data_IF_813649615220
#
_entry.id   IF_813649615220
#
_cell.length_a   1.000
_cell.length_b   1.000
_cell.length_c   1.000
_cell.angle_alpha   90.00
_cell.angle_beta   90.00
_cell.angle_gamma   90.00
#
_symmetry.space_group_name_H-M   'P 1'
#
loop_
_entity.id
_entity.type
_entity.pdbx_description
1 polymer ?
#
# COMPACT_ATOMS: atom_id res chain seq x y z
N UNK A 1 -19.13 28.41 -13.40
CA UNK A 1 -19.17 26.79 -14.07
C UNK A 1 -19.14 26.74 -12.33
N UNK A 2 -20.27 25.64 -11.79
CA UNK A 2 -20.39 25.05 -10.62
C UNK A 2 -20.19 23.03 -10.78
N UNK A 3 -18.66 22.80 -9.73
CA UNK A 3 -18.86 21.34 -9.70
C UNK A 3 -19.12 21.05 -8.87
N UNK A 4 -19.83 20.00 -8.84
CA UNK A 4 -20.27 19.06 -8.01
C UNK A 4 -20.04 17.35 -7.61
N UNK A 5 -19.23 17.54 -6.67
CA UNK A 5 -18.65 16.10 -6.18
C UNK A 5 -19.32 15.50 -5.38
N UNK A 6 -19.89 14.25 -5.44
CA UNK A 6 -20.76 12.89 -4.59
C UNK A 6 -19.08 11.63 -4.47
N UNK A 7 -19.31 11.46 -3.34
CA UNK A 7 -18.59 10.33 -2.33
C UNK A 7 -19.51 9.35 -2.05
N UNK A 8 -19.44 8.03 -2.13
CA UNK A 8 -19.69 7.10 -1.22
C UNK A 8 -18.94 5.85 -0.71
N UNK A 9 -18.88 5.50 0.73
CA UNK A 9 -18.14 4.62 1.32
C UNK A 9 -19.11 3.32 2.21
N UNK A 10 -18.57 2.71 1.99
CA UNK A 10 -19.01 1.00 2.72
C UNK A 10 -17.77 0.12 2.88
N UNK A 11 -18.43 -0.74 4.28
CA UNK A 11 -17.33 -1.88 4.13
C UNK A 11 -18.28 -3.29 5.28
N UNK A 12 -18.05 -3.86 5.28
CA UNK A 12 -18.24 -5.22 6.24
C UNK A 12 -16.71 -5.82 5.99
N UNK A 13 -16.53 -6.07 7.45
CA UNK A 13 -15.38 -6.82 7.79
C UNK A 13 -15.62 -7.82 9.16
N UNK A 14 -15.16 -8.99 9.42
CA UNK A 14 -14.89 -9.98 10.65
C UNK A 14 -13.61 -10.30 11.30
N UNK A 15 -13.45 -10.90 12.00
CA UNK A 15 -12.21 -10.95 12.82
C UNK A 15 -12.52 -11.98 13.60
N UNK A 16 -11.46 -13.03 14.10
CA UNK A 16 -11.70 -14.37 14.94
C UNK A 16 -10.60 -14.31 15.44
N UNK A 17 -10.15 -14.89 16.88
CA UNK A 17 -9.27 -15.26 17.74
C UNK A 17 -9.46 -16.50 18.31
N UNK A 18 -8.55 -17.40 17.98
CA UNK A 18 -8.41 -18.36 18.62
C UNK A 18 -7.51 -18.85 19.89
N UNK A 19 -7.27 -19.27 20.93
CA UNK A 19 -6.55 -19.45 21.77
C UNK A 19 -6.56 -20.48 22.18
N UNK A 20 -5.81 -21.92 20.91
CA UNK A 20 -6.05 -23.40 21.67
C UNK A 20 -5.57 -23.58 22.83
N UNK A 21 -6.55 -24.80 23.68
CA UNK A 21 -5.98 -24.46 25.15
C UNK A 21 -4.75 -26.17 25.33
N UNK A 22 -3.62 -24.93 26.14
CA UNK A 22 -2.60 -25.64 26.31
C UNK A 22 -1.42 -26.11 25.12
N UNK A 23 -2.00 -24.57 23.92
CA UNK A 23 -0.73 -24.70 23.21
C UNK A 23 -0.27 -23.04 23.10
N UNK A 24 0.88 -22.65 23.08
CA UNK A 24 1.24 -21.44 23.07
C UNK A 24 0.96 -20.65 21.77
N UNK A 25 0.26 -21.00 20.40
CA UNK A 25 -0.05 -20.59 19.64
C UNK A 25 -1.43 -19.71 19.83
N UNK A 26 -1.61 -18.84 19.44
CA UNK A 26 -2.63 -17.80 18.94
C UNK A 26 -2.68 -17.76 17.54
N UNK A 27 -3.81 -18.12 17.37
CA UNK A 27 -4.68 -18.09 15.78
C UNK A 27 -5.54 -17.20 15.49
N UNK A 28 -5.88 -16.02 14.56
CA UNK A 28 -6.62 -15.26 14.26
C UNK A 28 -6.72 -14.87 12.57
N UNK A 29 -7.58 -14.70 12.13
CA UNK A 29 -8.64 -14.84 11.13
C UNK A 29 -9.36 -13.08 10.77
N UNK A 30 -8.90 -12.44 10.10
CA UNK A 30 -9.64 -11.85 9.25
C UNK A 30 -10.71 -11.83 7.65
N UNK A 31 -11.99 -11.05 7.37
CA UNK A 31 -12.46 -11.12 5.98
C UNK A 31 -13.12 -9.81 6.52
N UNK A 32 -12.75 -8.85 5.57
CA UNK A 32 -13.28 -7.82 4.44
C UNK A 32 -13.75 -7.42 3.31
N UNK A 33 -14.41 -7.09 3.02
CA UNK A 33 -15.28 -6.69 1.85
C UNK A 33 -15.41 -4.74 2.27
N UNK A 34 -14.80 -3.83 0.87
CA UNK A 34 -14.86 -2.71 1.08
C UNK A 34 -15.59 -1.83 -0.52
N UNK A 35 -16.02 -0.96 -0.47
CA UNK A 35 -16.45 -0.20 -1.62
C UNK A 35 -16.02 1.11 -1.81
N UNK A 36 -15.32 2.14 -2.78
CA UNK A 36 -15.14 3.34 -2.68
C UNK A 36 -16.04 4.08 -3.62
N UNK A 37 -16.91 4.46 -3.96
CA UNK A 37 -17.34 5.62 -5.32
C UNK A 37 -16.84 6.92 -4.95
N UNK A 38 -16.19 7.47 -5.80
CA UNK A 38 -16.56 9.42 -6.05
C UNK A 38 -16.64 9.30 -7.95
N UNK A 39 -17.39 10.15 -7.83
CA UNK A 39 -17.99 11.26 -9.20
C UNK A 39 -17.96 12.55 -9.11
N UNK A 40 -17.34 13.26 -9.76
CA UNK A 40 -17.67 14.68 -10.26
C UNK A 40 -18.52 15.13 -11.44
N UNK A 41 -19.36 15.44 -11.35
CA UNK A 41 -19.88 16.61 -12.73
C UNK A 41 -19.85 17.95 -12.31
N UNK A 42 -19.30 18.49 -13.44
CA UNK A 42 -19.47 20.20 -13.94
C UNK A 42 -20.37 20.42 -14.72
N UNK A 43 -20.46 21.81 -14.50
CA UNK A 43 -22.21 22.17 -14.95
C UNK A 43 -21.76 24.02 -15.65
N UNK A 44 -22.03 23.95 -16.96
CA UNK A 44 -21.68 25.70 -17.22
C UNK A 44 -22.72 26.10 -17.25
N UNK A 45 -23.14 27.48 -17.30
CA UNK A 45 -23.63 28.21 -17.43
C UNK A 45 -24.65 27.93 -19.07
N UNK A 46 -24.13 27.76 -19.81
CA UNK A 46 -24.04 27.62 -21.18
C UNK A 46 -24.48 26.57 -21.01
N UNK A 47 -25.61 26.50 -21.67
CA UNK A 47 -26.60 24.22 -22.14
C UNK A 47 -26.11 23.59 -23.35
N UNK A 48 -25.33 24.65 -24.10
CA UNK A 48 -24.66 23.75 -25.20
C UNK A 48 -23.57 23.42 -24.97
N UNK A 49 -22.75 23.18 -23.72
CA UNK A 49 -21.15 23.00 -22.91
C UNK A 49 -22.30 21.47 -22.43
N UNK A 50 -22.10 20.59 -23.04
CA UNK A 50 -22.18 19.27 -22.25
C UNK A 50 -21.28 19.10 -21.33
N UNK A 51 -21.48 18.83 -20.52
CA UNK A 51 -20.45 17.93 -19.20
C UNK A 51 -20.56 16.39 -19.02
N UNK A 52 -19.61 15.87 -18.97
CA UNK A 52 -19.45 14.88 -18.66
C UNK A 52 -19.41 13.98 -17.35
N UNK A 53 -19.50 13.62 -16.34
CA UNK A 53 -19.14 13.00 -15.01
C UNK A 53 -18.42 12.03 -15.65
N UNK A 54 -17.03 12.29 -14.80
CA UNK A 54 -15.90 11.67 -14.34
C UNK A 54 -16.44 10.94 -13.01
N UNK A 55 -15.72 9.60 -12.90
CA UNK A 55 -16.30 8.63 -11.82
C UNK A 55 -15.07 7.49 -11.76
N UNK A 56 -14.95 6.78 -10.65
CA UNK A 56 -13.84 6.21 -10.05
C UNK A 56 -14.63 5.66 -8.85
N UNK A 57 -14.54 3.80 -9.06
CA UNK A 57 -14.85 3.43 -8.13
C UNK A 57 -13.97 2.57 -7.93
N UNK A 58 -13.59 1.69 -6.77
CA UNK A 58 -12.73 0.91 -6.11
C UNK A 58 -13.82 -0.10 -5.09
N UNK A 59 -13.41 -1.79 -5.20
CA UNK A 59 -14.40 -2.48 -4.49
C UNK A 59 -12.85 -3.40 -4.27
N UNK A 60 -13.26 -4.04 -2.91
CA UNK A 60 -12.09 -4.70 -2.78
C UNK A 60 -12.32 -6.09 -1.71
N UNK A 61 -12.26 -7.28 -1.74
CA UNK A 61 -12.09 -8.16 -0.46
C UNK A 61 -10.82 -8.51 0.01
N UNK A 62 -10.75 -8.71 1.36
CA UNK A 62 -9.17 -9.33 1.92
C UNK A 62 -9.73 -9.93 2.57
N UNK A 63 -9.04 -11.09 2.50
CA UNK A 63 -8.91 -12.58 3.92
C UNK A 63 -7.63 -12.75 3.58
N UNK A 64 -7.50 -13.55 5.48
CA UNK A 64 -6.27 -14.02 5.47
C UNK A 64 -5.95 -14.61 6.85
N UNK A 65 -5.38 -15.28 7.39
CA UNK A 65 -5.10 -15.91 8.22
C UNK A 65 -3.35 -15.48 8.91
N UNK A 66 -3.33 -15.46 10.41
CA UNK A 66 -2.02 -15.08 10.94
C UNK A 66 -1.93 -15.81 11.92
N UNK A 67 -0.92 -16.56 12.63
CA UNK A 67 -0.57 -17.15 13.47
C UNK A 67 0.79 -16.27 14.12
N UNK A 68 0.78 -16.78 15.73
CA UNK A 68 1.84 -16.29 16.76
C UNK A 68 1.71 -17.03 17.76
N UNK A 69 3.13 -18.07 17.47
CA UNK A 69 3.63 -18.76 18.82
C UNK A 69 4.62 -18.17 19.49
N UNK A 70 4.17 -18.39 20.60
CA UNK A 70 4.96 -17.98 21.71
C UNK A 70 6.35 -18.93 21.78
N UNK A 71 7.71 -18.90 21.77
CA UNK A 71 8.48 -19.99 22.13
C UNK A 71 9.09 -19.05 23.67
N UNK A 72 10.12 -19.85 24.14
CA UNK A 72 10.24 -19.63 25.51
C UNK A 72 10.94 -18.07 25.65
N UNK A 73 10.98 -17.80 26.64
CA UNK A 73 11.47 -16.63 26.84
C UNK A 73 10.33 -14.97 26.34
N UNK A 74 11.07 -14.37 25.88
CA UNK A 74 10.08 -13.23 25.19
C UNK A 74 10.34 -13.30 23.49
N UNK A 75 10.68 -14.36 23.19
CA UNK A 75 10.70 -14.64 21.65
C UNK A 75 9.37 -14.80 21.15
N UNK A 76 9.04 -14.40 19.60
CA UNK A 76 7.87 -14.52 19.14
C UNK A 76 8.33 -14.95 17.67
N UNK A 77 7.78 -16.20 17.13
CA UNK A 77 7.18 -16.35 15.73
C UNK A 77 6.37 -15.95 15.01
N UNK A 78 5.65 -14.76 14.01
CA UNK A 78 4.76 -14.84 13.14
C UNK A 78 4.43 -15.37 11.93
N UNK A 79 3.71 -15.80 11.34
CA UNK A 79 3.62 -16.48 10.28
C UNK A 79 2.11 -16.10 9.52
N UNK A 80 1.85 -15.68 8.50
CA UNK A 80 0.24 -15.98 7.87
C UNK A 80 0.33 -15.69 6.39
N UNK A 81 -0.75 -15.79 5.89
CA UNK A 81 -1.16 -15.72 4.40
C UNK A 81 -2.20 -15.11 4.61
N UNK A 82 -2.05 -13.83 3.11
CA UNK A 82 -3.55 -13.67 2.97
C UNK A 82 -3.82 -12.76 1.05
N UNK A 83 -4.89 -13.03 0.90
CA UNK A 83 -5.55 -12.90 -0.03
C UNK A 83 -6.09 -11.16 -0.43
N UNK A 84 -5.96 -10.63 -1.43
CA UNK A 84 -6.72 -9.30 -1.27
C UNK A 84 -7.07 -9.73 -2.89
N UNK A 85 -8.20 -8.56 -2.92
CA UNK A 85 -8.70 -8.80 -4.17
C UNK A 85 -9.52 -7.68 -4.78
N UNK A 86 -8.99 -6.81 -6.10
CA UNK A 86 -9.23 -5.54 -6.04
C UNK A 86 -9.23 -5.42 -7.29
N UNK A 87 -10.71 -4.76 -7.54
CA UNK A 87 -11.37 -4.26 -8.55
C UNK A 87 -11.51 -2.92 -9.09
N UNK A 88 -10.96 -2.10 -9.72
CA UNK A 88 -10.90 -0.41 -9.70
C UNK A 88 -11.51 -0.27 -10.85
N UNK A 89 -12.30 0.70 -11.08
CA UNK A 89 -13.39 0.64 -12.41
C UNK A 89 -12.89 2.88 -12.42
N UNK A 90 -12.40 3.25 -13.67
CA UNK A 90 -12.00 4.35 -13.91
C UNK A 90 -12.95 5.11 -15.30
N UNK A 91 -13.87 5.71 -15.14
CA UNK A 91 -14.21 6.91 -16.57
C UNK A 91 -13.96 8.50 -16.15
N UNK A 92 -13.61 8.98 -17.33
CA UNK A 92 -12.78 10.29 -17.60
C UNK A 92 -12.80 10.57 -18.90
N UNK A 93 -13.70 11.85 -18.91
CA UNK A 93 -14.00 12.75 -19.92
C UNK A 93 -12.95 13.40 -20.77
N UNK A 94 -12.21 13.38 -21.55
CA UNK A 94 -10.62 14.11 -22.25
C UNK A 94 -11.40 15.53 -22.61
N UNK A 95 -10.22 16.64 -22.88
CA UNK A 95 -10.90 18.22 -23.18
C UNK A 95 -11.68 18.08 -25.10
N UNK A 96 -11.34 16.79 -25.18
CA UNK A 96 -12.48 16.55 -26.62
C UNK A 96 -13.62 15.98 -26.52
N UNK A 97 -13.90 15.79 -25.06
CA UNK A 97 -15.50 14.96 -25.09
C UNK A 97 -15.28 13.03 -25.44
N UNK A 98 -13.89 12.37 -25.26
CA UNK A 98 -13.67 11.69 -25.49
C UNK A 98 -13.91 10.62 -24.11
N UNK A 99 -14.30 9.59 -23.93
CA UNK A 99 -14.48 8.90 -22.91
C UNK A 99 -13.32 8.02 -22.86
N UNK A 100 -12.38 8.04 -21.77
CA UNK A 100 -11.62 6.44 -21.12
C UNK A 100 -12.12 6.28 -20.10
N UNK A 101 -13.00 5.04 -20.50
CA UNK A 101 -12.85 3.77 -19.49
C UNK A 101 -11.74 2.98 -19.25
N UNK A 102 -11.20 2.74 -18.27
CA UNK A 102 -10.73 1.58 -17.38
C UNK A 102 -10.83 0.88 -16.33
N UNK A 103 -11.24 -0.38 -16.55
CA UNK A 103 -11.54 -1.48 -15.58
C UNK A 103 -10.27 -2.54 -15.59
N UNK A 104 -9.90 -2.36 -14.20
CA UNK A 104 -8.96 -4.05 -13.97
C UNK A 104 -9.41 -4.16 -12.95
N UNK A 105 -8.86 -5.43 -12.61
CA UNK A 105 -9.43 -6.41 -11.74
C UNK A 105 -7.83 -7.04 -11.51
N UNK A 106 -7.14 -6.94 -9.89
CA UNK A 106 -6.16 -7.42 -8.82
C UNK A 106 -6.20 -8.27 -7.84
N UNK A 107 -5.48 -9.49 -7.92
CA UNK A 107 -5.76 -10.30 -7.14
C UNK A 107 -3.78 -10.29 -6.31
N UNK A 108 -3.77 -10.18 -5.29
CA UNK A 108 -2.65 -10.41 -4.62
C UNK A 108 -2.70 -11.33 -3.48
N UNK A 109 -1.57 -12.08 -3.51
CA UNK A 109 -1.55 -13.41 -2.13
C UNK A 109 0.27 -12.84 -2.03
N UNK A 110 -0.02 -12.85 -0.45
CA UNK A 110 1.07 -12.70 0.22
C UNK A 110 1.61 -14.12 1.10
N UNK A 111 2.32 -14.10 1.89
CA UNK A 111 2.88 -14.69 2.82
C UNK A 111 3.80 -14.57 3.40
N UNK A 112 4.02 -14.11 4.65
CA UNK A 112 5.04 -13.97 5.73
C UNK A 112 5.61 -14.84 6.56
N UNK A 113 7.05 -14.24 7.20
CA UNK A 113 7.65 -14.86 8.69
C UNK A 113 7.89 -13.81 9.15
N UNK A 114 8.09 -13.52 10.16
CA UNK A 114 8.31 -12.95 11.38
C UNK A 114 8.91 -13.33 12.43
N UNK A 115 10.28 -13.03 12.95
CA UNK A 115 10.67 -13.76 14.21
C UNK A 115 11.32 -12.21 14.90
N UNK A 116 10.74 -12.23 16.01
CA UNK A 116 11.09 -11.31 17.09
C UNK A 116 11.61 -11.75 18.16
N UNK A 117 13.42 -11.42 18.30
CA UNK A 117 14.20 -12.20 19.32
C UNK A 117 14.81 -11.00 20.52
N UNK A 118 14.28 -11.45 21.61
CA UNK A 118 14.84 -10.84 22.66
C UNK A 118 16.02 -11.18 23.43
N UNK A 119 16.98 -10.14 23.31
CA UNK A 119 18.44 -10.54 24.01
C UNK A 119 18.91 -9.41 25.13
N UNK A 120 18.41 -9.52 26.46
CA UNK A 120 18.40 -8.93 27.24
C UNK A 120 18.34 -7.59 26.69
N UNK A 121 18.61 -6.48 26.11
CA UNK A 121 18.57 -5.05 26.03
C UNK A 121 18.13 -5.02 23.95
N UNK A 122 19.12 -5.41 23.64
CA UNK A 122 18.37 -5.84 22.35
C UNK A 122 17.09 -6.62 21.87
N UNK A 123 16.67 -6.30 21.15
CA UNK A 123 15.39 -6.67 19.79
C UNK A 123 15.76 -6.80 18.64
N UNK A 124 15.37 -8.31 18.05
CA UNK A 124 15.67 -8.36 16.44
C UNK A 124 14.52 -8.64 16.11
N UNK A 125 14.10 -8.24 14.91
CA UNK A 125 12.77 -8.57 14.41
C UNK A 125 13.16 -8.13 12.53
N UNK A 126 13.70 -9.82 12.55
CA UNK A 126 14.13 -9.96 11.34
C UNK A 126 12.99 -10.29 10.31
N UNK A 127 12.17 -9.93 9.46
CA UNK A 127 11.41 -10.17 8.61
C UNK A 127 11.06 -10.56 7.10
N UNK A 128 10.44 -11.17 6.51
CA UNK A 128 10.39 -11.62 5.21
C UNK A 128 8.94 -12.16 4.47
N UNK A 129 8.42 -11.41 3.99
CA UNK A 129 7.63 -11.40 3.20
C UNK A 129 7.39 -11.77 1.53
N UNK A 130 6.54 -12.60 1.38
CA UNK A 130 6.42 -12.73 -0.33
C UNK A 130 5.34 -12.44 -0.76
N UNK A 131 5.43 -11.42 -1.61
CA UNK A 131 4.02 -10.75 -2.47
C UNK A 131 3.87 -11.17 -3.84
N UNK A 132 3.17 -11.78 -4.33
CA UNK A 132 2.32 -12.38 -5.48
C UNK A 132 1.38 -11.74 -6.55
N UNK A 133 1.81 -10.90 -6.75
CA UNK A 133 0.54 -10.05 -8.35
C UNK A 133 0.10 -11.10 -9.06
N UNK A 134 -1.03 -11.98 -8.82
CA UNK A 134 -1.37 -13.03 -9.87
C UNK A 134 -2.11 -12.84 -11.19
N UNK A 135 -2.54 -11.66 -10.96
CA UNK A 135 -2.86 -10.89 -12.19
C UNK A 135 -1.63 -10.35 -13.58
N UNK A 136 -0.73 -10.24 -12.40
CA UNK A 136 0.42 -9.33 -13.70
C UNK A 136 1.85 -10.92 -13.74
N UNK A 137 1.67 -11.69 -12.92
CA UNK A 137 2.31 -12.65 -12.11
C UNK A 137 3.34 -12.37 -12.10
N UNK A 138 4.05 -11.66 -11.20
CA UNK A 138 4.92 -10.85 -10.97
C UNK A 138 4.73 -11.53 -9.39
N UNK A 139 6.55 -12.09 -8.48
CA UNK A 139 6.85 -11.96 -7.51
C UNK A 139 7.54 -10.84 -7.02
N UNK A 140 7.14 -10.50 -5.65
CA UNK A 140 8.18 -9.49 -4.91
C UNK A 140 8.46 -9.88 -3.86
N UNK A 141 9.89 -10.26 -3.20
CA UNK A 141 10.76 -10.75 -2.52
C UNK A 141 10.43 -9.49 -1.51
N UNK A 142 10.26 -9.17 -0.07
CA UNK A 142 10.00 -8.08 0.69
C UNK A 142 11.44 -8.08 2.29
N UNK A 143 11.79 -8.74 1.92
CA UNK A 143 12.92 -8.77 2.94
C UNK A 143 12.90 -7.16 3.93
N UNK A 144 12.72 -7.53 5.23
CA UNK A 144 12.69 -6.48 6.45
C UNK A 144 13.48 -6.89 7.67
N UNK A 145 14.14 -5.81 8.44
CA UNK A 145 14.57 -5.93 9.57
C UNK A 145 14.18 -4.89 10.57
N UNK A 146 13.58 -4.69 11.66
CA UNK A 146 13.52 -3.82 12.72
C UNK A 146 14.53 -3.90 13.88
N UNK A 147 14.91 -3.42 14.63
CA UNK A 147 16.42 -3.39 15.81
C UNK A 147 15.92 -2.31 16.66
N UNK A 148 15.43 -2.90 17.98
CA UNK A 148 15.10 -1.40 19.14
C UNK A 148 16.43 -2.49 20.17
N UNK A 149 16.96 -0.83 20.53
CA UNK A 149 17.79 -1.46 21.54
C UNK A 149 17.69 -0.28 23.10
N UNK A 150 16.90 -1.31 24.25
CA UNK A 150 16.88 -0.01 25.07
C UNK A 150 18.20 0.18 25.90
N UNK A 151 18.91 1.33 25.92
CA UNK A 151 19.96 2.15 26.32
C UNK A 151 19.76 2.11 27.53
N UNK A 152 18.82 1.88 28.06
CA UNK A 152 18.09 2.40 29.59
C UNK A 152 16.58 1.95 29.69
N UNK A 153 16.32 2.01 30.79
CA UNK A 153 14.63 1.68 30.94
C UNK A 153 14.00 3.16 30.65
N UNK A 154 14.52 4.11 30.65
CA UNK A 154 13.87 5.58 29.60
C UNK A 154 14.49 6.05 28.30
N UNK A 155 15.08 5.64 27.97
CA UNK A 155 16.00 5.60 26.71
C UNK A 155 15.82 4.34 25.26
N UNK A 156 15.25 4.59 24.73
CA UNK A 156 15.28 3.52 23.24
C UNK A 156 15.99 3.61 22.03
N UNK A 157 16.56 3.46 21.62
CA UNK A 157 16.72 3.47 19.78
C UNK A 157 16.32 2.50 18.86
N UNK A 158 15.69 2.92 17.95
CA UNK A 158 14.66 2.11 17.01
C UNK A 158 15.65 2.62 15.33
N UNK A 159 15.77 1.37 14.77
CA UNK A 159 16.38 1.31 13.45
C UNK A 159 14.75 -0.04 12.98
N UNK A 160 14.66 0.71 11.54
CA UNK A 160 14.04 -0.23 10.77
C UNK A 160 14.18 -0.17 8.84
N UNK A 161 14.42 -1.34 8.38
CA UNK A 161 14.76 -1.24 6.94
C UNK A 161 13.94 -2.16 6.22
N UNK A 162 13.80 -2.18 5.15
CA UNK A 162 13.16 -3.19 3.93
C UNK A 162 12.37 -2.71 2.73
N UNK A 163 12.50 -3.45 1.95
CA UNK A 163 11.68 -3.53 0.62
C UNK A 163 10.47 -3.99 0.47
N UNK A 164 10.20 -3.06 -0.20
CA UNK A 164 8.47 -2.70 -0.55
C UNK A 164 8.55 -2.76 -1.68
N UNK A 165 7.18 -3.60 -1.91
CA UNK A 165 5.93 -3.57 -3.42
C UNK A 165 4.51 -2.45 -3.31
N UNK A 166 4.22 -2.43 -4.84
CA UNK A 166 2.85 -1.71 -4.55
C UNK A 166 2.42 -1.74 -6.08
N UNK A 167 1.02 -2.10 -6.14
CA UNK A 167 0.33 -2.02 -7.77
C UNK A 167 -0.40 -1.73 -7.96
N UNK A 168 -1.36 -0.91 -6.57
CA UNK A 168 -2.02 0.43 -6.78
C UNK A 168 -1.58 1.55 -6.89
N UNK A 169 -2.04 2.39 -7.90
CA UNK A 169 -1.59 3.48 -8.12
C UNK A 169 -2.75 4.90 -8.05
N UNK A 170 -2.68 6.31 -7.81
CA UNK A 170 -3.50 7.37 -7.56
C UNK A 170 -3.36 7.74 -9.09
N UNK A 171 -4.12 7.89 -9.77
CA UNK A 171 -4.40 8.65 -11.41
C UNK A 171 -4.46 10.27 -10.92
N UNK A 172 -3.78 10.89 -10.13
CA UNK A 172 -3.95 12.58 -9.88
C UNK A 172 -3.38 13.40 -11.13
N UNK A 173 -4.40 14.45 -11.31
CA UNK A 173 -3.31 15.33 -11.88
C UNK A 173 -2.45 15.90 -11.40
N UNK A 174 -1.52 16.28 -11.62
CA UNK A 174 -0.33 17.26 -11.37
C UNK A 174 -0.83 18.57 -11.58
N UNK A 175 -1.22 18.77 -12.28
CA UNK A 175 -1.93 20.41 -12.64
C UNK A 175 -3.12 20.85 -12.17
N UNK A 176 -3.58 20.03 -11.42
CA UNK A 176 -4.77 21.28 -10.48
C UNK A 176 -4.58 21.27 -9.10
N UNK A 177 -4.50 22.25 -9.12
CA UNK A 177 -3.86 22.55 -7.37
C UNK A 177 -4.77 22.24 -6.58
N UNK A 178 -6.44 22.24 -7.02
CA UNK A 178 -7.49 21.79 -6.42
C UNK A 178 -7.77 20.53 -7.10
N UNK A 179 -7.56 19.68 -7.27
CA UNK A 179 -7.59 18.13 -7.77
C UNK A 179 -9.12 17.48 -6.44
N UNK A 180 -9.96 17.57 -6.46
CA UNK A 180 -10.68 17.05 -5.58
C UNK A 180 -11.09 15.25 -6.14
N UNK A 181 -11.09 15.02 -7.55
CA UNK A 181 -11.18 13.64 -7.95
C UNK A 181 -10.46 13.07 -7.73
N UNK A 182 -9.97 11.64 -7.40
CA UNK A 182 -9.00 10.81 -7.06
C UNK A 182 -9.75 9.67 -8.04
N UNK A 183 -8.77 9.14 -8.75
CA UNK A 183 -8.89 8.24 -9.48
C UNK A 183 -7.81 6.84 -9.10
N UNK A 184 -8.44 5.49 -8.59
CA UNK A 184 -7.76 4.86 -9.01
C UNK A 184 -7.28 3.57 -10.11
N UNK A 185 -5.83 3.03 -10.17
CA UNK A 185 -5.68 2.27 -11.07
C UNK A 185 -4.76 1.00 -10.45
N UNK A 186 -4.55 0.24 -11.03
CA UNK A 186 -3.92 -0.68 -10.84
C UNK A 186 -3.09 -1.27 -12.09
N UNK A 187 -1.68 -1.06 -12.18
CA UNK A 187 -0.74 -1.47 -12.75
C UNK A 187 -0.91 -0.20 -14.29
N UNK A 188 -0.22 -0.79 -15.15
CA UNK A 188 -0.03 0.37 -16.57
C UNK A 188 -0.23 -0.81 -17.51
N UNK A 189 -1.21 -0.16 -18.20
CA UNK A 189 -1.80 -1.17 -19.15
C UNK A 189 -0.90 -1.26 -20.39
N UNK A 190 -0.28 0.03 -20.76
CA UNK A 190 0.73 0.55 -21.83
C UNK A 190 1.88 0.56 -20.61
N UNK A 191 2.88 -0.48 -20.50
CA UNK A 191 3.85 -0.06 -20.28
C UNK A 191 5.04 0.02 -21.01
N UNK A 192 5.69 1.08 -21.54
CA UNK A 192 6.96 0.87 -22.34
C UNK A 192 7.63 -0.08 -22.00
N UNK A 193 8.05 -1.08 -23.09
CA UNK A 193 8.88 -1.97 -23.04
C UNK A 193 10.31 -1.48 -22.55
N UNK A 194 10.82 -0.44 -22.43
CA UNK A 194 12.22 0.61 -22.39
C UNK A 194 11.91 1.75 -21.91
N UNK A 195 12.95 1.62 -20.74
CA UNK A 195 13.26 3.19 -19.97
C UNK A 195 14.57 3.66 -20.61
N UNK A 196 15.08 4.56 -21.41
CA UNK A 196 15.84 5.31 -21.97
C UNK A 196 16.15 6.07 -21.01
N UNK A 197 17.35 6.38 -20.22
CA UNK A 197 17.67 7.68 -18.99
C UNK A 197 18.71 8.60 -19.91
N UNK A 198 18.44 9.44 -19.23
CA UNK A 198 19.25 10.96 -19.84
C UNK A 198 20.67 10.72 -20.04
N UNK A 199 21.48 9.39 -19.48
CA UNK A 199 22.79 9.12 -19.74
C UNK A 199 22.79 8.54 -20.53
N UNK A 200 21.95 7.82 -21.61
CA UNK A 200 22.07 6.90 -22.48
C UNK A 200 21.37 5.93 -22.28
N UNK A 201 21.70 5.25 -21.29
CA UNK A 201 21.34 3.95 -20.53
C UNK A 201 19.64 3.49 -20.73
N UNK A 202 19.84 2.43 -21.57
CA UNK A 202 18.63 1.29 -21.76
C UNK A 202 18.11 0.60 -20.56
N UNK A 203 17.21 0.68 -20.17
CA UNK A 203 16.55 -0.44 -19.45
C UNK A 203 15.36 -0.81 -19.66
N UNK A 204 15.19 -2.26 -19.91
CA UNK A 204 14.04 -2.78 -20.15
C UNK A 204 13.23 -3.04 -18.68
N UNK A 205 12.43 -2.62 -19.15
CA UNK A 205 11.00 -2.95 -18.47
C UNK A 205 10.19 -4.21 -18.00
N UNK A 206 10.50 -4.91 -17.33
CA UNK A 206 9.55 -6.39 -17.13
C UNK A 206 8.45 -5.76 -16.36
N UNK A 207 8.13 -5.72 -16.07
CA UNK A 207 6.28 -5.17 -14.88
C UNK A 207 6.71 -3.21 -14.76
N UNK A 208 5.12 -3.53 -14.29
CA UNK A 208 4.59 -1.82 -13.75
C UNK A 208 4.49 -1.59 -12.18
N UNK A 209 5.27 -2.91 -11.37
CA UNK A 209 5.38 -2.57 -9.84
C UNK A 209 6.30 -1.77 -9.62
N UNK A 210 5.38 -0.97 -8.74
CA UNK A 210 6.20 -0.07 -7.93
C UNK A 210 6.98 -0.54 -7.06
N UNK A 211 8.43 -0.15 -6.40
CA UNK A 211 9.06 -0.30 -6.08
C UNK A 211 9.87 0.46 -4.76
N UNK A 212 9.99 0.67 -3.48
CA UNK A 212 10.42 1.34 -2.87
C UNK A 212 11.55 0.67 -1.64
N UNK A 213 12.69 1.11 -1.38
CA UNK A 213 13.39 0.70 -0.17
C UNK A 213 13.30 2.09 1.28
N UNK A 214 13.24 1.31 2.34
CA UNK A 214 12.77 2.70 3.70
C UNK A 214 13.94 2.05 4.51
N UNK A 215 14.06 3.10 5.11
CA UNK A 215 15.15 3.30 6.26
C UNK A 215 14.52 3.98 7.29
N UNK A 216 14.19 3.47 8.12
CA UNK A 216 13.80 4.64 9.51
C UNK A 216 14.97 4.51 10.76
N UNK A 217 14.71 5.70 11.19
CA UNK A 217 15.93 5.93 12.62
C UNK A 217 15.39 6.69 13.59
N UNK A 218 15.30 6.41 14.77
CA UNK A 218 14.48 7.09 16.08
C UNK A 218 14.89 6.66 17.49
N UNK A 219 14.59 7.02 18.18
CA UNK A 219 14.30 6.66 19.76
C UNK A 219 13.28 7.61 20.10
N UNK A 220 13.07 6.74 21.31
CA UNK A 220 11.85 7.28 22.56
C UNK A 220 12.65 7.14 23.78
N UNK A 221 12.01 8.10 24.44
CA UNK A 221 12.45 8.74 25.48
C UNK A 221 11.30 9.03 26.44
N UNK A 222 11.16 8.18 27.33
CA UNK A 222 10.21 8.47 28.62
C UNK A 222 10.86 9.68 29.71
N UNK A 223 9.70 10.70 29.78
CA UNK A 223 9.96 11.94 31.09
C UNK A 223 8.89 11.88 31.85
N UNK A 224 9.35 11.15 32.40
CA UNK A 224 8.57 10.75 33.67
C UNK A 224 7.62 9.92 33.65
N UNK A 225 6.56 9.44 34.67
CA UNK A 225 5.60 8.38 34.22
C UNK A 225 4.24 9.02 33.72
N UNK A 226 4.16 9.85 33.10
CA UNK A 226 2.76 10.38 32.53
C UNK A 226 3.72 10.94 30.95
N UNK A 227 4.51 10.82 30.32
CA UNK A 227 5.36 11.36 29.15
C UNK A 227 6.28 10.97 28.75
N UNK A 228 5.96 10.28 27.17
CA UNK A 228 7.01 9.66 26.04
C UNK A 228 7.20 10.45 25.05
N UNK A 229 8.12 10.67 24.69
CA UNK A 229 8.53 11.14 23.72
C UNK A 229 9.04 10.48 22.30
N UNK A 230 8.89 10.17 21.57
CA UNK A 230 8.84 9.39 20.00
C UNK A 230 9.18 10.76 19.01
N UNK A 231 10.39 10.48 18.17
CA UNK A 231 10.96 10.66 17.16
C UNK A 231 11.75 9.77 16.31
N UNK A 232 10.72 10.16 14.98
CA UNK A 232 11.34 9.11 13.97
C UNK A 232 11.83 10.07 12.87
N UNK A 233 12.87 9.74 12.01
CA UNK A 233 13.25 10.08 10.83
C UNK A 233 12.65 9.15 9.58
N UNK A 234 12.54 9.53 8.47
CA UNK A 234 12.59 8.48 7.67
C UNK A 234 13.40 8.82 6.32
N UNK A 235 13.85 7.68 5.64
CA UNK A 235 14.42 7.97 3.87
C UNK A 235 13.79 6.61 3.04
N UNK A 236 13.19 7.21 2.12
CA UNK A 236 12.67 6.12 1.32
C UNK A 236 13.04 6.83 -0.15
N UNK A 237 13.72 5.40 -0.98
CA UNK A 237 13.97 5.53 -1.78
C UNK A 237 12.97 4.96 -3.21
N UNK A 238 12.86 5.37 -4.15
CA UNK A 238 11.76 4.91 -5.24
C UNK A 238 12.43 4.52 -6.32
N UNK A 239 12.79 3.07 -5.93
CA UNK A 239 13.71 2.22 -7.12
C UNK A 239 13.01 1.76 -8.21
N UNK A 240 11.50 1.78 -8.42
CA UNK A 240 10.90 2.25 -9.63
C UNK A 240 9.60 2.70 -9.48
N UNK A 241 9.20 3.73 -10.11
CA UNK A 241 7.92 4.44 -9.53
C UNK A 241 6.96 4.80 -11.43
N UNK A 242 6.02 4.45 -11.51
CA UNK A 242 4.92 4.69 -12.65
C UNK A 242 4.27 6.01 -12.29
N UNK A 243 4.31 6.64 -13.23
CA UNK A 243 3.85 7.64 -13.79
C UNK A 243 2.99 7.59 -14.96
N UNK A 244 1.88 8.69 -14.79
CA UNK A 244 1.43 9.00 -16.24
C UNK A 244 1.63 9.35 -17.26
N UNK A 245 1.30 9.06 -18.62
CA UNK A 245 2.47 9.49 -19.85
C UNK A 245 1.37 10.78 -20.28
N UNK A 246 1.55 11.62 -19.63
CA UNK A 246 0.91 12.84 -20.40
C UNK A 246 0.81 13.38 -21.47
N UNK A 247 1.72 12.81 -22.29
CA UNK A 247 2.16 13.26 -23.56
C UNK A 247 1.42 12.24 -24.96
N UNK A 248 0.37 11.47 -24.46
CA UNK A 248 -0.43 10.57 -25.04
C UNK A 248 -1.57 11.49 -25.45
N UNK A 249 -1.28 11.78 -26.50
CA UNK A 249 -2.85 12.11 -27.33
C UNK A 249 -3.58 11.09 -27.99
#
# INVERSE_FOLDING_TARGET
>A
QLSTLKWSSYGIGTNFVVVPEGSPVLISGKFNYSEYGIGMRESFPDPTKMVLPDSSTVKGFSGGFDFKYFLEGDDEIRYGISLEGLRTEYSFFNSAGREIEQTQNTTEISAYIDYKIVRGRLVLNPSFRLQAYATSKITSPEPRLGVKYNVNENFRLKFAGGLYSQNLTSANSDRDVVNLFYGFLTGSEDLQDDLTSPDGKTKELTHSLQKATHAIAGFEYDLGKNLSLNVEGYYKWFNQLTNTNRNKI
#
